data_IF_745747861667
#
_entry.id   IF_745747861667
#
_cell.length_a   1.000
_cell.length_b   1.000
_cell.length_c   1.000
_cell.angle_alpha   90.00
_cell.angle_beta   90.00
_cell.angle_gamma   90.00
#
_symmetry.space_group_name_H-M   'P 1'
#
loop_
_entity.id
_entity.type
_entity.pdbx_description
1 polymer ?
#
# COMPACT_ATOMS: atom_id res chain seq x y z
N UNK A 1 -16.56 9.22 1.58
CA UNK A 1 -17.22 9.02 3.34
C UNK A 1 -15.90 9.33 3.78
N UNK A 2 -15.95 10.04 4.79
CA UNK A 2 -14.30 10.13 5.75
C UNK A 2 -15.20 9.20 7.56
N UNK A 3 -14.39 8.31 6.90
CA UNK A 3 -14.64 7.53 8.73
C UNK A 3 -13.42 7.66 9.61
N UNK A 4 -13.60 8.53 10.72
CA UNK A 4 -13.25 9.05 11.48
C UNK A 4 -13.26 7.50 12.45
N UNK A 5 -12.15 6.84 13.35
CA UNK A 5 -12.04 5.62 14.21
C UNK A 5 -11.67 5.99 15.22
N UNK A 6 -11.48 6.19 16.46
CA UNK A 6 -10.68 6.50 17.47
C UNK A 6 -11.34 5.65 18.90
N UNK A 7 -10.35 5.00 19.10
CA UNK A 7 -10.40 3.93 20.71
C UNK A 7 -9.25 4.50 21.80
N UNK A 8 -9.26 4.38 22.94
CA UNK A 8 -8.74 4.67 23.77
C UNK A 8 -8.08 3.33 23.87
N UNK A 9 -6.89 3.10 23.94
CA UNK A 9 -6.74 1.74 24.56
C UNK A 9 -6.49 1.22 26.11
N UNK A 10 -6.43 -0.10 26.36
CA UNK A 10 -6.72 -0.69 27.70
C UNK A 10 -5.84 0.34 28.69
N UNK A 11 -5.98 -0.02 29.87
CA UNK A 11 -4.23 -0.01 30.57
C UNK A 11 -3.16 -1.05 30.42
N UNK A 12 -4.04 -2.18 29.68
CA UNK A 12 -2.35 -2.88 28.74
C UNK A 12 -1.72 -2.35 27.49
N UNK A 13 -2.53 -1.00 27.24
CA UNK A 13 -2.21 -0.52 25.95
C UNK A 13 -2.95 -1.04 24.55
N UNK A 14 -3.50 -1.79 24.72
CA UNK A 14 -4.92 -2.53 23.44
C UNK A 14 -5.51 -1.50 23.23
N UNK A 15 -6.04 -1.37 21.72
CA UNK A 15 -6.92 -1.36 21.36
C UNK A 15 -7.52 -2.20 20.64
N UNK A 16 -8.53 -2.21 19.93
CA UNK A 16 -9.38 -2.90 18.66
C UNK A 16 -10.85 -1.88 18.26
N UNK A 17 -10.29 -1.91 16.90
CA UNK A 17 -11.43 -0.99 16.12
C UNK A 17 -11.45 -1.41 14.88
N UNK A 18 -12.79 -1.39 14.74
CA UNK A 18 -13.57 -1.52 13.07
C UNK A 18 -13.56 -0.72 12.50
N UNK A 19 -13.21 -0.95 11.31
CA UNK A 19 -12.73 0.26 10.36
C UNK A 19 -13.51 -0.14 8.69
N UNK A 20 -14.17 0.63 8.17
CA UNK A 20 -13.99 0.67 6.73
C UNK A 20 -12.95 0.40 5.63
N UNK A 21 -12.94 -0.41 4.48
CA UNK A 21 -12.26 -0.14 3.71
C UNK A 21 -11.56 1.10 3.19
N UNK A 22 -10.55 1.47 2.84
CA UNK A 22 -10.22 2.77 2.85
C UNK A 22 -8.33 2.99 3.11
N UNK A 23 -8.03 4.90 2.84
CA UNK A 23 -6.66 5.06 3.01
C UNK A 23 -7.17 6.21 4.49
N UNK A 24 -6.21 5.23 5.35
CA UNK A 24 -6.39 5.97 6.75
C UNK A 24 -4.88 6.77 7.53
N UNK A 25 -5.09 8.05 7.85
CA UNK A 25 -3.67 8.60 8.70
C UNK A 25 -3.36 8.20 10.20
N UNK A 26 -2.64 7.74 10.39
CA UNK A 26 -2.54 7.13 11.71
C UNK A 26 -1.68 8.25 12.61
N UNK A 27 -2.28 8.82 13.79
CA UNK A 27 -1.50 9.31 14.90
C UNK A 27 -1.38 9.38 16.34
N UNK A 28 -0.24 9.41 16.80
CA UNK A 28 0.19 9.02 18.11
C UNK A 28 -0.19 9.98 18.79
N UNK A 29 -0.58 9.78 19.72
CA UNK A 29 -1.54 11.00 21.08
C UNK A 29 -0.76 10.21 22.30
N UNK A 30 0.25 10.99 22.84
CA UNK A 30 0.30 11.03 24.24
C UNK A 30 0.76 11.86 25.03
N UNK A 31 -0.01 11.65 26.83
CA UNK A 31 -0.65 12.56 27.39
C UNK A 31 0.59 13.54 27.72
N UNK A 32 0.62 14.73 27.61
CA UNK A 32 1.95 16.22 27.95
C UNK A 32 2.98 16.09 26.56
N UNK A 33 2.77 15.57 25.45
CA UNK A 33 3.73 15.22 24.07
C UNK A 33 2.69 15.77 23.03
N UNK A 34 3.43 16.35 22.26
CA UNK A 34 3.16 17.03 20.77
C UNK A 34 2.20 15.46 19.81
N UNK A 35 1.57 15.76 19.31
CA UNK A 35 0.75 14.14 18.53
C UNK A 35 2.07 14.37 17.68
N UNK A 36 2.20 12.80 17.42
CA UNK A 36 3.19 12.05 16.49
C UNK A 36 2.62 11.64 15.21
N UNK A 37 3.31 11.64 14.12
CA UNK A 37 2.17 10.91 12.72
C UNK A 37 3.35 9.64 12.55
N UNK A 38 2.68 8.97 12.80
CA UNK A 38 3.10 7.32 12.64
C UNK A 38 3.38 6.73 11.20
N UNK A 39 2.62 7.22 10.55
CA UNK A 39 2.31 7.06 8.97
C UNK A 39 0.48 6.66 8.24
N UNK A 40 0.95 6.03 6.85
CA UNK A 40 -0.38 6.14 6.56
C UNK A 40 -0.52 4.32 6.22
N UNK A 41 -1.91 3.72 6.59
CA UNK A 41 -2.14 2.45 6.63
C UNK A 41 -3.51 2.64 5.25
N UNK A 42 -3.72 1.69 4.51
CA UNK A 42 -4.81 0.97 3.70
C UNK A 42 -5.43 -0.02 4.25
N UNK A 43 -6.57 -0.25 4.31
CA UNK A 43 -7.89 -1.33 4.71
C UNK A 43 -8.06 -1.69 3.60
N UNK A 44 -8.36 -2.65 2.86
CA UNK A 44 -8.87 -3.22 1.40
C UNK A 44 -9.95 -4.19 1.93
N UNK A 45 -11.04 -4.43 1.06
CA UNK A 45 -12.53 -5.23 1.34
C UNK A 45 -12.09 -6.70 2.09
N UNK A 46 -10.75 -7.39 1.10
CA UNK A 46 -10.17 -8.32 1.81
C UNK A 46 -9.44 -8.51 2.94
N UNK A 47 -9.10 -7.75 3.74
CA UNK A 47 -7.86 -7.34 4.36
C UNK A 47 -8.14 -8.52 5.49
N UNK A 48 -7.51 -8.90 5.89
CA UNK A 48 -7.53 -9.84 7.48
C UNK A 48 -7.35 -8.61 8.68
N UNK A 49 -7.93 -9.63 9.55
CA UNK A 49 -7.83 -8.37 11.03
C UNK A 49 -6.12 -8.95 11.18
N UNK A 50 -5.39 -7.87 12.28
CA UNK A 50 -4.29 -7.49 12.13
C UNK A 50 -3.80 -6.72 13.46
N UNK A 51 -2.55 -6.21 13.55
CA UNK A 51 -2.51 -5.24 14.36
C UNK A 51 -2.20 -3.96 13.54
N UNK A 52 -2.42 -2.76 14.06
CA UNK A 52 -1.80 -1.70 13.84
C UNK A 52 -0.02 -1.93 12.77
N UNK A 53 0.43 -2.14 13.21
CA UNK A 53 1.65 -2.62 12.70
C UNK A 53 2.10 -3.20 11.75
N UNK A 54 0.79 -4.24 11.69
CA UNK A 54 0.90 -5.16 10.45
C UNK A 54 0.53 -4.54 9.25
N UNK A 55 -0.63 -3.57 9.55
CA UNK A 55 -0.82 -2.60 8.68
C UNK A 55 0.04 -1.49 7.93
N UNK A 56 0.86 -0.46 9.33
CA UNK A 56 1.79 0.23 8.77
C UNK A 56 3.45 -0.41 8.12
N UNK A 57 3.93 -1.44 8.60
CA UNK A 57 4.52 -2.56 7.65
C UNK A 57 4.04 -3.54 6.26
N UNK A 58 2.71 -3.12 6.07
CA UNK A 58 2.47 -3.59 4.98
C UNK A 58 2.74 -2.91 3.48
N UNK A 59 3.58 -3.42 2.51
CA UNK A 59 3.75 -3.05 1.34
C UNK A 59 2.41 -2.43 0.49
N UNK A 60 2.25 -1.17 -0.02
CA UNK A 60 0.77 -0.62 -0.42
C UNK A 60 0.79 -0.87 -1.80
N UNK A 61 -0.46 -0.96 -2.45
CA UNK A 61 -0.53 -0.63 -3.92
C UNK A 61 0.50 0.45 -4.78
N UNK A 62 0.72 1.29 -4.14
CA UNK A 62 1.60 2.37 -4.33
C UNK A 62 3.40 1.90 -4.13
N UNK A 63 3.95 0.83 -3.50
CA UNK A 63 4.94 -0.03 -3.89
C UNK A 63 4.77 -1.39 -4.73
N UNK A 64 3.58 -1.61 -5.08
CA UNK A 64 3.80 -2.68 -6.41
C UNK A 64 3.71 -1.64 -7.54
N UNK A 65 3.13 -0.61 -7.91
CA UNK A 65 2.65 0.11 -9.32
C UNK A 65 4.01 0.42 -10.04
N UNK A 66 5.31 0.72 -9.29
CA UNK A 66 6.43 1.42 -9.67
C UNK A 66 7.14 -0.34 -10.22
N UNK A 67 6.74 -0.64 -9.68
CA UNK A 67 7.48 -2.72 -10.45
C UNK A 67 6.52 -3.03 -11.29
N UNK A 68 5.23 -2.65 -11.62
CA UNK A 68 4.72 -3.37 -12.48
C UNK A 68 4.83 -2.38 -13.70
N UNK A 69 4.67 -1.32 -13.49
CA UNK A 69 5.65 -0.12 -14.52
C UNK A 69 6.63 -0.54 -14.71
N UNK A 70 7.33 -1.07 -14.20
CA UNK A 70 8.78 -1.08 -14.49
C UNK A 70 8.84 -2.38 -15.53
N UNK A 71 7.72 -3.53 -15.07
CA UNK A 71 8.17 -4.71 -16.18
C UNK A 71 7.09 -4.74 -16.82
N UNK A 72 6.05 -3.90 -17.10
CA UNK A 72 5.38 -3.49 -18.19
C UNK A 72 6.45 -2.72 -19.44
N UNK A 73 7.49 -1.86 -19.43
CA UNK A 73 8.40 -0.92 -20.02
C UNK A 73 9.18 -2.41 -20.44
N UNK A 74 9.83 -3.35 -19.66
CA UNK A 74 10.55 -4.35 -19.83
C UNK A 74 9.71 -5.57 -21.21
N UNK A 75 8.48 -5.57 -20.81
CA UNK A 75 8.34 -6.48 -21.97
C UNK A 75 7.67 -5.88 -22.88
N UNK A 76 7.45 -4.37 -23.29
CA UNK A 76 7.29 -3.55 -24.45
C UNK A 76 8.56 -3.43 -25.15
N UNK A 77 9.66 -3.23 -24.35
CA UNK A 77 10.78 -3.46 -25.35
C UNK A 77 10.75 -4.69 -25.50
N UNK A 78 10.77 -5.55 -25.36
CA UNK A 78 11.13 -6.77 -25.97
C UNK A 78 10.14 -7.26 -26.71
N UNK A 79 9.22 -7.03 -26.98
CA UNK A 79 7.93 -6.89 -28.20
C UNK A 79 8.73 -6.57 -29.42
N UNK A 80 9.26 -5.04 -28.84
CA UNK A 80 9.57 -3.83 -29.71
C UNK A 80 10.82 -4.55 -30.71
N UNK A 81 11.97 -5.13 -29.88
CA UNK A 81 12.91 -6.01 -29.84
C UNK A 81 12.56 -6.99 -31.16
N UNK A 82 11.39 -7.95 -30.81
CA UNK A 82 11.47 -9.18 -31.16
C UNK A 82 10.51 -8.99 -32.62
N UNK A 83 9.82 -7.74 -32.74
CA UNK A 83 9.02 -7.61 -33.69
C UNK A 83 9.91 -6.76 -34.93
N UNK A 84 11.10 -6.21 -34.36
CA UNK A 84 12.12 -5.47 -35.62
C UNK A 84 13.09 -7.24 -35.63
N UNK A 85 13.48 -7.66 -35.19
CA UNK A 85 13.85 -9.21 -35.54
C UNK A 85 13.52 -9.57 -36.57
N UNK A 86 11.74 -10.19 -36.46
CA UNK A 86 11.09 -10.90 -37.35
C UNK A 86 10.91 -9.63 -38.92
N UNK A 87 10.86 -8.49 -38.90
CA UNK A 87 10.62 -7.44 -39.78
C UNK A 87 12.13 -7.74 -41.01
N UNK A 88 12.79 -8.00 -40.10
CA UNK A 88 14.60 -7.65 -40.73
C UNK A 88 14.66 -9.11 -41.31
N UNK A 89 14.05 -10.39 -40.60
CA UNK A 89 14.46 -11.70 -41.29
C UNK A 89 13.15 -12.55 -42.12
N UNK A 90 11.89 -11.14 -42.34
CA UNK A 90 11.37 -11.15 -43.56
C UNK A 90 11.68 -10.67 -44.91
N UNK A 91 12.27 -9.62 -44.87
CA UNK A 91 13.14 -8.51 -45.77
C UNK A 91 14.51 -9.25 -46.41
N UNK A 92 15.05 -10.19 -45.96
CA UNK A 92 16.50 -11.26 -46.04
C UNK A 92 16.01 -12.12 -47.29
#
# INVERSE_FOLDING_TARGET
>A
VNTVASENPDEAGRYSMDVEHGQYSVTLLVEGFPPSHAGTITVYEGSRPGTLNDFLGAMTEDDVRPEALRRFEQMVEEVSRNASAVAQNTAA
#
